data_IF_242486541188
#
_entry.id   IF_242486541188
#
_cell.length_a   1.000
_cell.length_b   1.000
_cell.length_c   1.000
_cell.angle_alpha   90.00
_cell.angle_beta   90.00
_cell.angle_gamma   90.00
#
_symmetry.space_group_name_H-M   'P 1'
#
loop_
_entity.id
_entity.type
_entity.pdbx_description
1 polymer ?
#
# COMPACT_ATOMS: atom_id res chain seq x y z
N UNK A 1 34.83 -31.95 73.63
CA UNK A 1 34.06 -31.53 73.98
C UNK A 1 33.85 -29.90 73.65
N UNK A 2 32.65 -29.70 72.88
CA UNK A 2 32.04 -28.76 72.39
C UNK A 2 33.20 -27.24 71.83
N UNK A 3 32.96 -27.38 70.20
CA UNK A 3 33.63 -26.14 69.59
C UNK A 3 32.12 -25.80 69.74
N UNK A 4 32.30 -24.51 69.33
CA UNK A 4 31.18 -23.77 68.53
C UNK A 4 32.08 -22.54 67.84
N UNK A 5 31.82 -22.70 66.49
CA UNK A 5 32.52 -21.46 65.84
C UNK A 5 31.67 -20.82 65.06
N UNK A 6 31.49 -19.85 64.73
CA UNK A 6 30.85 -18.28 64.18
C UNK A 6 30.30 -19.25 62.60
N UNK A 7 29.31 -18.31 62.24
CA UNK A 7 28.64 -18.01 61.15
C UNK A 7 27.93 -16.91 61.04
N UNK A 8 28.28 -16.13 59.86
CA UNK A 8 27.62 -14.83 59.77
C UNK A 8 26.79 -15.02 58.64
N UNK A 9 25.54 -14.42 58.47
CA UNK A 9 24.40 -14.48 57.64
C UNK A 9 24.78 -13.74 56.25
N UNK A 10 24.71 -14.78 55.06
CA UNK A 10 25.29 -14.37 53.53
C UNK A 10 23.49 -14.34 53.69
N UNK A 11 23.23 -12.82 52.64
CA UNK A 11 22.39 -12.80 51.61
C UNK A 11 22.55 -13.20 50.00
N UNK A 12 21.60 -13.65 49.86
CA UNK A 12 21.74 -14.48 48.55
C UNK A 12 20.66 -13.42 47.68
N UNK A 13 21.15 -12.67 47.02
CA UNK A 13 20.13 -11.84 45.91
C UNK A 13 20.52 -12.17 44.49
N UNK A 14 19.39 -13.11 44.27
CA UNK A 14 19.33 -13.69 43.15
C UNK A 14 18.72 -12.78 42.34
N UNK A 15 19.69 -11.61 41.67
CA UNK A 15 19.04 -11.10 40.51
C UNK A 15 18.42 -11.93 39.23
N UNK A 16 17.36 -12.30 38.88
CA UNK A 16 16.99 -12.72 37.80
C UNK A 16 16.99 -11.90 36.74
N UNK A 17 17.76 -12.07 35.59
CA UNK A 17 18.29 -11.27 34.61
C UNK A 17 17.40 -12.26 33.68
N UNK A 18 16.19 -11.37 33.60
CA UNK A 18 15.24 -12.28 32.47
C UNK A 18 15.96 -11.61 31.09
N UNK A 19 16.03 -12.67 29.70
CA UNK A 19 16.72 -11.66 28.81
C UNK A 19 15.48 -11.37 27.87
N UNK A 20 15.53 -10.15 27.88
CA UNK A 20 14.23 -9.44 26.89
C UNK A 20 14.63 -10.16 25.65
N UNK A 21 14.46 -10.62 24.88
CA UNK A 21 14.41 -11.05 23.55
C UNK A 21 13.16 -10.14 22.74
N UNK A 22 14.02 -9.36 22.70
CA UNK A 22 13.53 -8.70 21.36
C UNK A 22 13.04 -8.80 19.93
N UNK A 23 12.19 -9.06 19.93
CA UNK A 23 12.04 -10.19 18.65
C UNK A 23 11.64 -8.85 17.91
N UNK A 24 12.65 -8.58 16.78
CA UNK A 24 12.29 -7.94 15.60
C UNK A 24 11.61 -8.32 15.06
N UNK A 25 10.31 -8.07 14.92
CA UNK A 25 9.06 -8.74 14.17
C UNK A 25 9.22 -7.62 13.02
N UNK A 26 9.29 -8.69 11.75
CA UNK A 26 9.58 -8.15 10.80
C UNK A 26 8.24 -7.64 10.10
N UNK A 27 8.39 -6.14 9.63
CA UNK A 27 6.98 -5.93 9.00
C UNK A 27 6.59 -6.63 8.47
N UNK A 28 5.44 -7.35 8.28
CA UNK A 28 4.53 -8.03 7.04
C UNK A 28 4.02 -7.47 5.87
N UNK A 29 4.04 -6.15 5.82
CA UNK A 29 3.66 -5.69 4.93
C UNK A 29 4.70 -4.73 3.65
N UNK A 30 5.55 -5.96 3.02
CA UNK A 30 6.73 -5.53 2.64
C UNK A 30 6.69 -6.38 1.35
N UNK A 31 6.75 -5.90 0.00
CA UNK A 31 7.01 -6.15 -1.03
C UNK A 31 7.95 -7.57 -1.54
N UNK A 32 9.39 -7.16 -0.53
CA UNK A 32 10.52 -7.98 -0.76
C UNK A 32 10.31 -9.06 -0.34
N UNK A 33 8.86 -9.48 0.82
CA UNK A 33 8.63 -11.18 1.20
C UNK A 33 8.34 -11.89 0.04
N UNK A 34 7.71 -11.08 -1.17
CA UNK A 34 6.96 -11.65 -2.19
C UNK A 34 7.72 -12.03 -3.51
N UNK A 35 8.74 -10.93 -3.96
CA UNK A 35 8.81 -10.77 -5.06
C UNK A 35 10.20 -10.37 -4.70
N UNK A 36 11.08 -10.67 -5.99
CA UNK A 36 12.42 -10.10 -6.63
C UNK A 36 12.55 -8.22 -6.88
N UNK A 37 13.51 -7.33 -6.85
CA UNK A 37 13.45 -6.48 -7.36
C UNK A 37 12.89 -5.90 -8.82
N UNK A 38 13.11 -6.94 -9.22
CA UNK A 38 12.83 -6.60 -10.97
C UNK A 38 11.23 -7.39 -11.30
N UNK A 39 10.72 -8.20 -10.18
CA UNK A 39 9.38 -8.35 -10.62
C UNK A 39 8.51 -7.18 -9.41
N UNK A 40 8.76 -6.44 -8.62
CA UNK A 40 8.51 -5.29 -7.71
C UNK A 40 8.24 -4.22 -8.99
N UNK A 41 9.50 -4.12 -9.62
CA UNK A 41 9.53 -3.04 -10.86
C UNK A 41 8.05 -3.68 -11.66
N UNK A 42 8.00 -4.89 -11.91
CA UNK A 42 7.69 -4.96 -13.19
C UNK A 42 5.96 -5.17 -12.25
N UNK A 43 5.55 -5.24 -11.32
CA UNK A 43 4.42 -5.24 -10.94
C UNK A 43 3.93 -3.65 -10.46
N UNK A 44 5.02 -2.36 -10.01
CA UNK A 44 5.22 -1.57 -9.85
C UNK A 44 4.52 -0.94 -11.58
N UNK A 45 5.10 -0.97 -12.24
CA UNK A 45 4.38 -0.39 -13.77
C UNK A 45 3.03 -0.85 -14.28
N UNK A 46 2.76 -2.35 -13.77
CA UNK A 46 1.57 -2.77 -14.07
C UNK A 46 0.37 -1.78 -13.70
N UNK A 47 0.77 -0.93 -12.21
CA UNK A 47 0.25 -0.57 -11.12
C UNK A 47 -0.33 0.64 -11.60
N UNK A 48 1.06 1.46 -11.68
CA UNK A 48 1.62 2.59 -12.84
C UNK A 48 0.42 2.98 -13.62
N UNK A 49 0.42 1.96 -14.58
CA UNK A 49 -0.50 1.89 -15.74
C UNK A 49 -1.81 1.80 -15.49
N UNK A 50 -2.45 1.54 -14.60
CA UNK A 50 -3.77 2.02 -14.06
C UNK A 50 -4.01 3.10 -13.33
N UNK A 51 -3.01 3.77 -12.51
CA UNK A 51 -3.46 4.70 -11.81
C UNK A 51 -2.70 6.07 -12.15
N UNK A 52 -1.88 5.97 -13.10
CA UNK A 52 -0.96 7.84 -13.69
C UNK A 52 -2.06 8.15 -14.72
N UNK A 53 -1.89 9.07 -15.19
CA UNK A 53 -2.21 9.91 -16.46
C UNK A 53 -2.48 8.93 -18.06
N UNK A 54 -2.25 8.60 -18.63
CA UNK A 54 -2.10 7.78 -20.11
C UNK A 54 -1.04 8.14 -20.60
N UNK A 55 -0.27 7.14 -21.55
CA UNK A 55 0.95 7.40 -22.42
C UNK A 55 0.29 8.21 -23.06
N UNK A 56 1.66 9.01 -23.51
CA UNK A 56 0.83 9.90 -24.81
C UNK A 56 0.29 9.00 -25.76
N UNK A 57 -0.81 8.96 -26.49
CA UNK A 57 -1.34 8.43 -27.53
C UNK A 57 -2.38 6.90 -27.00
N UNK A 58 -2.56 6.58 -25.65
CA UNK A 58 -3.21 5.94 -25.47
C UNK A 58 -4.42 6.13 -24.88
N UNK A 59 -5.85 5.35 -24.47
CA UNK A 59 -6.79 5.27 -24.19
C UNK A 59 -6.86 4.47 -23.45
N UNK A 60 -8.03 4.29 -22.21
CA UNK A 60 -8.14 3.43 -21.51
C UNK A 60 -8.55 2.13 -22.11
N UNK A 61 -8.79 1.57 -22.96
CA UNK A 61 -8.59 0.71 -23.37
C UNK A 61 -7.41 0.12 -24.16
N UNK A 62 -6.37 0.90 -24.62
CA UNK A 62 -5.37 0.97 -25.00
C UNK A 62 -3.93 1.08 -24.33
N UNK A 63 -4.13 1.45 -22.85
CA UNK A 63 -3.36 2.01 -21.57
C UNK A 63 -2.28 0.33 -22.08
N UNK A 64 -3.14 -0.85 -22.20
CA UNK A 64 -1.63 -1.81 -21.63
C UNK A 64 -1.11 -2.54 -22.94
N UNK A 65 -1.49 -1.84 -23.76
CA UNK A 65 -0.41 -2.00 -25.30
C UNK A 65 1.19 -2.14 -24.59
N UNK A 66 2.12 -3.10 -25.45
CA UNK A 66 3.50 -3.38 -25.46
C UNK A 66 3.77 -2.26 -25.50
N UNK A 67 3.51 -1.06 -26.91
CA UNK A 67 3.88 0.06 -27.33
C UNK A 67 4.23 1.17 -25.66
N UNK A 68 2.95 1.36 -25.31
CA UNK A 68 3.36 1.98 -24.02
C UNK A 68 4.16 1.50 -22.99
N UNK A 69 4.32 0.43 -22.76
CA UNK A 69 5.10 0.37 -21.74
C UNK A 69 6.00 0.55 -21.01
N UNK A 70 6.85 1.30 -22.42
CA UNK A 70 8.68 1.93 -21.62
C UNK A 70 8.21 3.20 -21.15
N UNK A 71 7.02 4.42 -21.68
CA UNK A 71 6.66 5.09 -21.13
C UNK A 71 5.97 5.03 -19.60
N UNK A 72 5.37 3.91 -19.32
CA UNK A 72 5.08 3.49 -18.26
C UNK A 72 6.49 3.37 -16.60
N UNK A 73 6.97 2.35 -17.64
CA UNK A 73 8.66 1.82 -17.00
C UNK A 73 9.38 3.57 -16.49
N UNK A 74 9.29 4.16 -17.73
CA UNK A 74 10.49 5.41 -17.34
C UNK A 74 9.18 6.11 -16.00
N UNK A 75 7.99 5.93 -15.60
CA UNK A 75 7.94 6.41 -14.55
C UNK A 75 7.85 5.83 -13.22
N UNK A 76 8.52 4.31 -13.14
CA UNK A 76 9.49 3.92 -11.99
C UNK A 76 9.79 4.98 -11.20
N UNK A 77 10.80 6.06 -11.38
CA UNK A 77 11.37 6.69 -10.19
C UNK A 77 10.82 7.81 -9.70
N UNK A 78 9.54 7.73 -10.13
CA UNK A 78 8.66 8.84 -8.91
C UNK A 78 7.48 8.26 -8.69
N UNK A 79 7.42 6.61 -8.90
CA UNK A 79 6.52 6.34 -7.41
C UNK A 79 7.29 5.14 -6.77
N UNK A 80 6.61 4.78 -5.73
CA UNK A 80 6.83 4.46 -4.55
C UNK A 80 6.02 2.51 -3.79
N UNK A 81 6.21 1.77 -4.18
CA UNK A 81 5.43 0.86 -3.36
C UNK A 81 5.70 0.28 -2.28
N UNK A 82 4.87 0.93 -1.52
CA UNK A 82 5.26 1.16 0.12
C UNK A 82 4.88 0.03 1.21
N UNK A 83 3.97 -0.19 0.69
CA UNK A 83 3.09 -1.38 1.51
C UNK A 83 2.71 -2.58 0.76
N UNK A 84 2.56 -3.65 0.84
CA UNK A 84 2.39 -4.85 0.15
C UNK A 84 2.15 -6.13 0.65
N UNK A 85 1.10 -6.52 0.63
CA UNK A 85 0.23 -8.04 1.53
C UNK A 85 -0.41 -8.57 0.67
N UNK A 86 -0.05 -9.93 0.90
CA UNK A 86 -1.10 -10.82 0.55
C UNK A 86 -1.98 -11.89 1.11
N UNK A 87 -3.06 -11.59 1.34
CA UNK A 87 -3.93 -12.87 2.04
C UNK A 87 -4.41 -13.74 1.82
N UNK A 88 -4.59 -14.80 2.62
CA UNK A 88 -4.73 -16.00 2.32
C UNK A 88 -5.73 -16.62 1.15
N UNK A 89 -6.48 -15.17 0.95
CA UNK A 89 -7.37 -15.89 -0.11
C UNK A 89 -6.58 -15.34 -1.49
N UNK A 90 -5.76 -15.01 -1.43
CA UNK A 90 -4.73 -14.81 -2.58
C UNK A 90 -5.30 -13.00 -3.33
N UNK A 91 -5.80 -12.53 -2.33
CA UNK A 91 -6.20 -11.17 -2.59
C UNK A 91 -4.92 -10.10 -2.38
N UNK A 92 -3.99 -9.52 -3.40
CA UNK A 92 -3.31 -8.78 -3.31
C UNK A 92 -3.39 -6.93 -2.72
N UNK A 93 -3.11 -6.44 -1.55
CA UNK A 93 -3.29 -5.42 -1.04
C UNK A 93 -2.19 -4.49 -1.55
N UNK A 94 -2.38 -3.29 -1.88
CA UNK A 94 -1.03 -2.56 -2.40
C UNK A 94 -1.08 -1.23 -1.85
N UNK A 95 -0.32 -0.04 -1.50
CA UNK A 95 -0.19 1.24 -1.14
C UNK A 95 0.87 1.95 -1.85
N UNK A 96 0.93 2.23 -2.38
CA UNK A 96 1.91 3.42 -3.20
C UNK A 96 1.52 4.62 -3.11
N UNK A 97 3.43 5.56 -3.42
CA UNK A 97 2.85 6.89 -3.20
C UNK A 97 3.50 7.39 -4.32
N UNK A 98 2.64 8.03 -5.05
CA UNK A 98 2.87 9.02 -6.38
C UNK A 98 3.29 10.44 -6.45
N UNK A 99 4.06 11.48 -7.31
CA UNK A 99 3.45 12.84 -7.13
C UNK A 99 2.35 13.25 -8.33
N UNK A 100 1.61 14.43 -7.82
CA UNK A 100 0.66 14.93 -8.26
C UNK A 100 1.65 16.50 -9.16
N UNK A 101 0.40 16.37 -10.05
CA UNK A 101 0.81 17.39 -11.14
C UNK A 101 2.25 17.64 -11.71
N UNK A 102 2.79 18.90 -11.39
CA UNK A 102 4.00 18.93 -11.47
C UNK A 102 5.61 18.46 -10.70
N UNK A 103 4.85 17.88 -9.19
CA UNK A 103 5.70 16.57 -8.38
C UNK A 103 5.90 17.48 -6.86
N UNK A 104 5.18 18.70 -7.03
CA UNK A 104 5.59 19.52 -5.81
C UNK A 104 5.00 18.84 -4.53
N UNK A 105 3.71 18.23 -4.55
CA UNK A 105 3.15 17.29 -3.80
C UNK A 105 2.75 15.68 -4.23
N UNK A 106 2.66 15.25 -3.07
CA UNK A 106 2.59 13.33 -3.29
C UNK A 106 1.29 13.14 -2.71
N UNK A 107 0.78 12.40 -2.96
CA UNK A 107 -0.83 11.20 -2.86
C UNK A 107 -0.44 9.49 -2.49
N UNK A 108 -1.16 9.38 -1.65
CA UNK A 108 -1.03 7.65 -1.64
C UNK A 108 -2.52 7.36 -2.29
N UNK A 109 -2.05 6.37 -2.60
CA UNK A 109 -2.93 5.41 -3.28
C UNK A 109 -2.99 3.75 -3.07
N UNK A 110 -4.23 3.34 -2.59
CA UNK A 110 -4.42 1.70 -2.15
C UNK A 110 -5.42 0.99 -2.87
N UNK A 111 -5.26 0.08 -2.82
CA UNK A 111 -6.00 -0.83 -2.87
C UNK A 111 -5.56 -2.33 -3.23
N UNK A 112 -6.48 -3.10 -4.03
CA UNK A 112 -6.41 -4.21 -4.70
C UNK A 112 -6.90 -5.16 -5.64
N UNK A 113 -6.24 -6.10 -5.47
CA UNK A 113 -6.05 -7.22 -6.55
C UNK A 113 -6.18 -8.64 -6.94
N UNK A 114 -6.12 -9.56 -7.77
CA UNK A 114 -5.73 -10.65 -8.25
C UNK A 114 -4.24 -10.66 -9.11
N UNK A 115 -3.37 -11.29 -8.83
CA UNK A 115 -2.19 -11.26 -9.03
C UNK A 115 -2.45 -12.56 -10.44
N UNK A 116 -2.45 -11.73 -11.41
CA UNK A 116 -2.45 -12.55 -13.18
C UNK A 116 -0.88 -13.02 -13.28
N UNK A 117 -0.95 -13.13 -14.80
CA UNK A 117 0.32 -13.91 -15.62
C UNK A 117 1.19 -12.51 -15.69
N UNK A 118 2.47 -12.84 -16.19
CA UNK A 118 3.34 -11.64 -15.88
C UNK A 118 3.71 -10.56 -14.91
N UNK A 119 3.06 -10.76 -13.67
CA UNK A 119 2.67 -9.81 -12.60
C UNK A 119 1.48 -8.84 -12.89
N UNK A 120 0.73 -9.36 -14.06
CA UNK A 120 -0.50 -8.65 -14.20
C UNK A 120 -1.57 -8.08 -13.45
N UNK A 121 -1.90 -7.10 -12.49
CA UNK A 121 -3.20 -6.92 -11.62
C UNK A 121 -4.76 -7.74 -12.33
N UNK A 122 -5.53 -8.03 -11.58
CA UNK A 122 -6.46 -8.85 -12.44
C UNK A 122 -7.48 -8.20 -11.00
N UNK A 123 -8.68 -8.29 -11.57
CA UNK A 123 -10.04 -7.56 -10.63
C UNK A 123 -9.47 -6.34 -9.86
N UNK A 124 -8.43 -5.80 -10.67
CA UNK A 124 -8.15 -4.29 -9.94
C UNK A 124 -8.92 -3.67 -9.62
N UNK A 125 -8.60 -2.89 -8.01
CA UNK A 125 -9.56 -1.86 -7.45
C UNK A 125 -8.96 -1.13 -6.27
N UNK A 126 -8.93 0.22 -7.13
CA UNK A 126 -8.37 1.12 -6.25
C UNK A 126 -9.64 1.57 -5.04
N UNK A 127 -9.37 1.52 -3.78
CA UNK A 127 -10.01 1.59 -2.99
C UNK A 127 -10.07 3.14 -1.78
N UNK A 128 -8.65 4.04 -2.22
CA UNK A 128 -8.26 5.14 -1.98
C UNK A 128 -7.50 6.18 -1.86
N UNK A 129 -7.48 7.02 -2.29
CA UNK A 129 -6.67 8.51 -2.77
C UNK A 129 -6.65 8.43 -1.41
N UNK A 130 -5.47 9.54 -0.69
CA UNK A 130 -5.24 10.42 0.30
C UNK A 130 -5.21 11.87 -0.19
N UNK A 131 -5.72 12.80 0.56
CA UNK A 131 -5.32 14.21 -0.38
C UNK A 131 -3.57 14.49 -0.86
N UNK A 132 -3.57 15.42 -1.32
CA UNK A 132 -2.28 15.85 -1.62
C UNK A 132 -1.37 16.45 -0.41
N UNK A 133 -0.39 15.91 -0.20
CA UNK A 133 0.53 16.58 0.63
C UNK A 133 2.11 16.80 0.30
N UNK A 134 2.67 18.10 0.42
CA UNK A 134 4.11 18.51 0.15
C UNK A 134 4.95 17.65 0.74
N UNK A 135 4.61 17.72 2.06
CA UNK A 135 5.34 16.52 3.28
C UNK A 135 5.16 14.98 2.99
N UNK A 136 5.96 14.05 2.55
CA UNK A 136 6.18 12.55 2.17
C UNK A 136 5.42 11.67 3.37
N UNK A 137 5.91 12.16 4.46
CA UNK A 137 5.82 11.65 5.79
C UNK A 137 4.25 11.76 6.20
N UNK A 138 3.88 12.54 5.83
CA UNK A 138 2.01 12.32 5.96
C UNK A 138 1.57 11.73 4.56
N UNK A 139 1.96 11.68 3.81
CA UNK A 139 1.36 10.68 3.08
C UNK A 139 1.43 9.26 3.24
N UNK A 140 2.65 8.89 4.19
CA UNK A 140 3.43 7.51 4.36
C UNK A 140 2.37 7.31 5.56
N UNK A 141 2.20 8.25 6.66
CA UNK A 141 1.45 8.08 7.96
C UNK A 141 0.13 7.37 7.48
N UNK A 142 -1.03 8.57 6.94
CA UNK A 142 -2.23 8.13 6.91
C UNK A 142 -2.40 7.24 5.49
N UNK A 143 -1.49 7.09 4.50
CA UNK A 143 -1.63 6.27 3.68
C UNK A 143 -1.41 4.45 4.40
N UNK A 144 -0.46 4.41 4.87
CA UNK A 144 -0.10 3.17 5.97
C UNK A 144 -1.06 3.23 7.61
N UNK A 145 -1.94 3.81 7.69
CA UNK A 145 -3.32 3.76 8.71
C UNK A 145 -4.55 2.93 7.56
N UNK A 146 -4.38 3.76 6.54
CA UNK A 146 -5.47 3.09 6.08
C UNK A 146 -4.75 1.53 5.06
N UNK A 147 -4.13 1.51 5.04
CA UNK A 147 -3.57 0.46 4.03
C UNK A 147 -3.84 -0.93 5.42
N UNK A 148 -3.23 -0.56 6.43
CA UNK A 148 -3.95 -1.63 7.58
C UNK A 148 -4.97 -1.75 7.87
N UNK A 149 -6.02 -0.66 7.99
CA UNK A 149 -7.33 -0.58 8.23
C UNK A 149 -7.59 -1.60 6.80
N UNK A 150 -7.09 -1.68 5.90
CA UNK A 150 -7.83 -2.53 4.27
C UNK A 150 -7.64 -3.59 4.38
N UNK A 151 -6.22 -3.91 4.77
CA UNK A 151 -5.68 -5.30 5.03
C UNK A 151 -6.67 -6.57 6.02
N UNK A 152 -7.42 -5.49 6.89
CA UNK A 152 -7.90 -5.83 8.41
C UNK A 152 -9.52 -6.59 7.39
N UNK A 153 -10.31 -5.10 7.00
CA UNK A 153 -11.40 -5.30 6.48
C UNK A 153 -11.76 -5.79 5.44
N UNK A 154 -10.79 -5.66 4.62
CA UNK A 154 -11.10 -5.48 2.63
C UNK A 154 -11.52 -4.60 2.51
N UNK A 155 -11.61 -3.75 2.82
CA UNK A 155 -12.54 -2.32 2.55
C UNK A 155 -11.40 -1.35 3.15
N UNK A 156 -12.13 0.11 3.19
CA UNK A 156 -11.56 1.34 4.10
C UNK A 156 -13.38 1.85 4.68
N UNK A 157 -14.47 1.47 4.35
CA UNK A 157 -15.79 1.94 4.60
C UNK A 157 -15.77 2.86 5.73
N UNK A 158 -15.39 2.56 6.68
CA UNK A 158 -15.50 3.26 7.71
C UNK A 158 -14.46 4.66 8.05
N UNK A 159 -13.79 4.81 7.32
CA UNK A 159 -12.84 5.88 7.38
C UNK A 159 -12.75 6.92 6.36
N UNK A 160 -14.03 6.23 5.41
CA UNK A 160 -14.39 7.84 4.03
C UNK A 160 -14.85 9.09 4.38
N UNK A 161 -15.59 9.31 5.79
CA UNK A 161 -15.62 10.73 6.37
C UNK A 161 -14.18 11.39 7.08
N UNK A 162 -12.94 10.00 6.57
CA UNK A 162 -12.05 11.00 7.69
C UNK A 162 -11.37 12.13 6.48
N UNK A 163 -12.02 13.10 5.91
CA UNK A 163 -11.41 13.81 4.74
C UNK A 163 -9.74 14.77 4.91
N UNK A 164 -9.41 14.35 5.98
CA UNK A 164 -7.88 14.36 6.58
C UNK A 164 -7.54 13.38 5.94
N UNK A 165 -7.79 12.03 5.60
CA UNK A 165 -6.64 10.70 5.31
C UNK A 165 -7.45 10.59 3.47
N UNK A 166 -8.20 10.61 3.44
CA UNK A 166 -9.51 9.98 2.05
C UNK A 166 -9.81 11.13 1.82
N UNK A 167 -9.12 11.15 0.30
CA UNK A 167 -9.91 12.28 -0.66
C UNK A 167 -10.99 11.67 -1.41
N UNK A 168 -10.60 10.63 -2.20
CA UNK A 168 -11.82 9.63 -3.14
C UNK A 168 -11.73 7.96 -2.71
N UNK A 169 -12.81 7.56 -2.38
CA UNK A 169 -13.95 7.95 -3.07
C UNK A 169 -14.90 8.86 -2.00
N UNK A 170 -15.50 9.49 -2.72
CA UNK A 170 -16.33 10.28 -1.73
C UNK A 170 -17.94 10.38 -2.10
N UNK A 171 -18.69 11.61 -1.86
CA UNK A 171 -20.58 11.23 -2.39
C UNK A 171 -20.46 11.17 -3.62
N UNK A 172 -19.68 11.94 -4.49
CA UNK A 172 -19.86 12.83 -5.57
C UNK A 172 -18.91 11.51 -6.91
N UNK A 173 -17.89 10.28 -6.42
CA UNK A 173 -16.75 10.01 -6.85
C UNK A 173 -16.90 8.21 -6.76
N UNK A 174 -17.08 7.08 -7.40
CA UNK A 174 -16.98 5.80 -7.70
C UNK A 174 -15.89 5.12 -8.03
N UNK A 175 -15.34 4.03 -7.29
CA UNK A 175 -14.45 3.45 -8.08
C UNK A 175 -15.29 2.40 -9.25
N UNK A 176 -14.95 2.41 -10.36
CA UNK A 176 -15.62 1.41 -11.80
C UNK A 176 -14.99 0.57 -11.91
N UNK A 177 -15.19 -0.86 -11.86
CA UNK A 177 -14.68 -2.12 -11.69
C UNK A 177 -14.04 -2.77 -13.34
N UNK A 178 -15.08 -2.14 -14.31
CA UNK A 178 -15.21 -2.17 -15.76
C UNK A 178 -14.12 -1.45 -16.09
N UNK A 179 -14.64 0.03 -16.19
CA UNK A 179 -13.32 0.75 -16.71
C UNK A 179 -12.08 0.63 -15.92
N UNK A 180 -12.21 0.73 -14.56
CA UNK A 180 -10.74 0.53 -13.83
C UNK A 180 -10.60 2.08 -13.82
N UNK A 181 -11.54 3.09 -13.15
CA UNK A 181 -11.60 4.44 -13.35
C UNK A 181 -12.49 4.98 -12.09
N UNK A 182 -11.67 5.94 -11.78
CA UNK A 182 -12.88 7.02 -10.58
C UNK A 182 -14.38 7.39 -11.87
N UNK A 183 -15.26 7.46 -11.45
CA UNK A 183 -16.10 7.70 -12.11
C UNK A 183 -17.45 8.26 -11.32
N UNK A 184 -18.41 9.49 -11.97
CA UNK A 184 -19.04 10.41 -11.00
C UNK A 184 -20.05 8.73 -10.44
N UNK A 185 -20.73 9.36 -9.11
CA UNK A 185 -21.67 8.40 -8.78
C UNK A 185 -23.48 8.61 -9.47
N UNK A 186 -23.60 9.46 -10.23
CA UNK A 186 -24.59 10.09 -10.82
C UNK A 186 -23.99 10.49 -12.30
N UNK A 187 -23.38 10.01 -13.28
CA UNK A 187 -22.89 9.42 -14.37
C UNK A 187 -24.31 8.73 -15.00
N UNK A 188 -25.39 8.83 -15.64
CA UNK A 188 -25.54 8.36 -16.35
C UNK A 188 -25.39 7.99 -17.28
N UNK A 189 -24.95 6.65 -17.34
CA UNK A 189 -23.88 6.02 -18.52
C UNK A 189 -23.83 6.55 -20.09
N UNK A 190 -23.28 7.84 -20.51
CA UNK A 190 -23.31 8.35 -21.31
C UNK A 190 -22.31 7.44 -22.33
N UNK A 191 -22.57 6.15 -22.92
CA UNK A 191 -21.29 5.31 -24.03
C UNK A 191 -20.81 6.22 -24.97
N UNK A 192 -19.54 6.45 -24.45
CA UNK A 192 -18.76 6.50 -25.65
C UNK A 192 -18.50 6.29 -26.92
N UNK A 193 -19.02 7.15 -27.65
CA UNK A 193 -19.52 6.34 -29.44
C UNK A 193 -18.17 6.82 -29.87
#
# INVERSE_FOLDING_TARGET
MKTHFSTAFFLFFVALSAPFFGGCKKDPYQAKTYFSQAEQDTLLANIITYTSQYARGATNATRFDAKFRKEYVGRLPQYKLVNYFVAPDSTHYFFITRPVGSGMFRRGIGGKFKLGAKLMPTEYEELWCTPHFKEEKVVLERGGFLFKAMTKEGNIDKYLTMKMYVEWPDSTLKYDKDSHEWVPRNSLAIPLK
#
